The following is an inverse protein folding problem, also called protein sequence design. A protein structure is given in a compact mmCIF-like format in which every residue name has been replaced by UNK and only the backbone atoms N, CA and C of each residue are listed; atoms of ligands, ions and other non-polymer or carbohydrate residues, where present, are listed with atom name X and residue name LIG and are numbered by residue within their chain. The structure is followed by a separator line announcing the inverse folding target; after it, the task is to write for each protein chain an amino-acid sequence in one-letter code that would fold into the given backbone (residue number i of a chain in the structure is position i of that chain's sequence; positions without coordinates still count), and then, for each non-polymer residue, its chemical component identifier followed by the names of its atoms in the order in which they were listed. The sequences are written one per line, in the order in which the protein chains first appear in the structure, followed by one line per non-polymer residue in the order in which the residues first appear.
data_IF_090896104887
#
_entry.id   IF_090896104887
#
_cell.length_a   1.000
_cell.length_b   1.000
_cell.length_c   1.000
_cell.angle_alpha   90.00
_cell.angle_beta   90.00
_cell.angle_gamma   90.00
#
_symmetry.space_group_name_H-M   'P 1'
#
loop_
_entity.id
_entity.type
_entity.pdbx_description
1 polymer ?
#
# COMPACT_ATOMS: atom_id res chain seq x y z
N UNK A 1 -16.29 -14.24 11.52
CA UNK A 1 -17.21 -13.12 11.65
C UNK A 1 -17.08 -12.62 13.39
N UNK A 2 -15.93 -12.22 13.68
CA UNK A 2 -15.31 -11.88 15.12
C UNK A 2 -15.78 -10.80 16.16
N UNK A 3 -16.77 -11.04 17.04
CA UNK A 3 -17.18 -9.78 17.81
C UNK A 3 -16.62 -9.92 19.08
N UNK A 4 -15.34 -10.22 19.46
CA UNK A 4 -14.81 -10.70 20.63
C UNK A 4 -13.95 -9.66 21.47
N UNK A 5 -13.66 -8.46 19.92
CA UNK A 5 -12.47 -7.52 20.35
C UNK A 5 -13.02 -6.19 20.68
N UNK A 6 -14.90 -5.51 20.54
CA UNK A 6 -14.99 -4.32 20.87
C UNK A 6 -15.01 -3.84 22.16
N UNK A 7 -15.17 -4.78 22.90
CA UNK A 7 -15.62 -4.84 24.88
C UNK A 7 -13.73 -4.51 25.41
N UNK A 8 -12.84 -4.79 24.57
CA UNK A 8 -11.69 -4.53 24.81
C UNK A 8 -11.15 -3.30 24.94
N UNK A 9 -11.85 -2.19 23.75
CA UNK A 9 -11.22 -1.21 23.21
C UNK A 9 -11.84 0.13 24.11
N UNK A 10 -12.97 -0.25 24.68
CA UNK A 10 -13.80 0.81 25.49
C UNK A 10 -12.75 0.83 27.13
N UNK A 11 -12.11 -0.23 27.62
CA UNK A 11 -11.16 0.02 28.85
C UNK A 11 -9.96 0.84 28.28
N UNK A 12 -9.45 0.68 27.05
CA UNK A 12 -8.22 1.42 27.12
C UNK A 12 -8.18 2.86 26.37
N UNK A 13 -9.51 3.33 25.70
CA UNK A 13 -10.15 4.67 25.72
C UNK A 13 -9.99 5.56 26.70
N UNK A 14 -10.39 4.59 27.95
CA UNK A 14 -11.16 5.62 28.95
C UNK A 14 -10.01 5.55 29.52
N UNK A 15 -8.64 4.81 29.54
CA UNK A 15 -7.48 5.02 30.44
C UNK A 15 -6.55 6.10 29.74
N UNK A 16 -6.34 6.38 28.31
CA UNK A 16 -5.86 7.00 27.46
C UNK A 16 -6.45 8.58 27.71
N UNK A 17 -7.90 8.49 27.98
CA UNK A 17 -8.85 10.35 28.01
C UNK A 17 -8.42 10.80 29.70
N UNK A 18 -8.12 9.53 30.22
CA UNK A 18 -7.79 10.28 31.71
C UNK A 18 -6.27 11.16 31.83
N UNK A 19 -5.55 10.23 31.22
CA UNK A 19 -3.69 10.30 30.95
C UNK A 19 -4.19 11.80 30.69
N UNK A 20 -4.83 12.02 29.91
CA UNK A 20 -4.85 13.17 28.89
C UNK A 20 -5.40 14.20 29.88
N UNK A 21 -6.35 13.84 30.47
CA UNK A 21 -6.96 14.58 31.80
C UNK A 21 -5.83 15.09 33.01
N UNK A 22 -5.06 13.85 33.34
CA UNK A 22 -4.27 14.05 34.48
C UNK A 22 -3.06 15.43 33.95
N UNK A 23 -2.02 14.73 32.18
CA UNK A 23 -1.64 15.84 32.47
C UNK A 23 -2.02 17.25 32.12
N UNK A 24 -2.74 17.39 31.41
CA UNK A 24 -4.02 18.81 31.00
C UNK A 24 -3.69 19.52 33.01
N UNK A 25 -4.25 18.75 33.79
CA UNK A 25 -4.47 18.92 35.06
C UNK A 25 -2.44 19.87 35.75
N UNK A 26 -2.01 19.21 35.24
CA UNK A 26 -0.49 19.06 35.65
C UNK A 26 0.11 20.49 34.81
N UNK A 27 -0.45 21.01 34.20
CA UNK A 27 0.06 21.99 32.96
C UNK A 27 1.19 21.27 31.54
N UNK A 28 1.13 20.22 31.23
CA UNK A 28 1.98 19.41 30.64
C UNK A 28 1.37 19.42 29.47
N UNK A 29 1.29 20.25 28.94
CA UNK A 29 0.62 20.47 27.50
C UNK A 29 1.43 19.81 26.18
N UNK A 30 2.85 18.72 26.88
CA UNK A 30 3.77 18.66 25.50
C UNK A 30 3.88 19.89 24.46
N UNK A 31 5.03 19.93 23.33
CA UNK A 31 5.08 20.51 22.53
C UNK A 31 4.06 20.47 21.71
N UNK A 32 3.85 22.08 21.21
CA UNK A 32 2.78 22.44 20.09
C UNK A 32 2.94 22.09 18.81
N UNK A 33 4.24 22.32 18.53
CA UNK A 33 4.15 21.80 17.24
C UNK A 33 4.00 20.07 17.17
N UNK A 34 4.24 19.49 18.27
CA UNK A 34 3.93 17.73 18.02
C UNK A 34 2.14 17.63 18.13
N UNK A 35 1.86 18.46 18.67
CA UNK A 35 0.35 18.77 18.84
C UNK A 35 -0.36 18.72 17.29
N UNK A 36 0.38 20.13 16.60
CA UNK A 36 -0.09 20.23 15.44
C UNK A 36 0.25 19.33 14.75
N UNK A 37 1.49 18.42 14.54
CA UNK A 37 1.92 17.72 13.51
C UNK A 37 0.78 16.54 13.87
N UNK A 38 0.23 16.44 15.02
CA UNK A 38 -0.40 14.85 14.84
C UNK A 38 -2.20 15.28 14.70
N UNK A 39 -2.11 16.18 14.76
CA UNK A 39 -3.79 16.86 14.39
C UNK A 39 -3.24 16.90 12.81
N UNK A 40 -2.18 17.22 11.89
CA UNK A 40 -2.46 17.42 10.69
C UNK A 40 -2.39 15.52 10.40
N UNK A 41 -1.13 14.92 10.84
CA UNK A 41 -1.21 13.31 10.40
C UNK A 41 -3.13 12.34 10.58
N UNK A 42 -3.50 12.99 11.75
CA UNK A 42 -4.93 12.87 11.88
C UNK A 42 -6.03 12.64 10.57
N UNK A 43 -5.82 14.78 9.92
CA UNK A 43 -6.55 15.07 9.00
C UNK A 43 -5.99 14.13 7.58
N UNK A 44 -4.74 14.03 7.28
CA UNK A 44 -4.49 13.47 6.16
C UNK A 44 -4.56 11.59 6.69
N UNK A 45 -4.76 11.34 7.82
CA UNK A 45 -4.97 10.34 7.80
C UNK A 45 -6.51 9.57 7.40
N UNK A 46 -7.28 10.76 7.92
CA UNK A 46 -8.70 11.03 7.83
C UNK A 46 -8.76 11.39 5.60
N UNK A 47 -7.62 11.16 5.60
CA UNK A 47 -7.88 11.30 3.93
C UNK A 47 -8.23 9.76 3.39
N UNK A 48 -9.43 9.32 3.90
CA UNK A 48 -9.70 7.86 3.69
C UNK A 48 -10.30 7.66 2.33
N UNK A 49 -9.86 7.01 1.19
CA UNK A 49 -10.26 6.64 -0.02
C UNK A 49 -9.03 7.10 -1.15
N UNK A 50 -9.46 6.42 -2.17
CA UNK A 50 -8.08 6.46 -3.56
C UNK A 50 -8.64 7.55 -4.40
N UNK A 51 -8.90 8.79 -4.32
CA UNK A 51 -9.23 9.98 -4.70
C UNK A 51 -8.11 10.71 -5.29
N UNK A 52 -6.82 10.33 -4.98
CA UNK A 52 -5.90 10.80 -5.29
C UNK A 52 -4.53 9.91 -5.02
N UNK A 53 -3.60 9.03 -5.78
CA UNK A 53 -2.75 7.63 -5.51
C UNK A 53 -1.51 8.12 -4.60
N UNK A 54 -1.23 8.16 -3.56
CA UNK A 54 -0.33 7.67 -2.85
C UNK A 54 1.21 7.94 -2.97
N UNK A 55 1.08 5.92 -4.18
CA UNK A 55 1.98 5.73 -4.02
C UNK A 55 3.19 6.62 -5.56
N UNK A 56 2.35 7.56 -6.05
CA UNK A 56 3.35 8.23 -6.76
C UNK A 56 4.64 8.60 -6.60
N UNK A 57 4.37 9.21 -5.45
CA UNK A 57 5.88 9.70 -5.02
C UNK A 57 7.35 9.05 -4.52
N UNK A 58 6.57 7.53 -4.68
CA UNK A 58 7.80 7.02 -4.62
C UNK A 58 8.35 5.53 -5.83
N UNK A 59 7.44 6.44 -7.07
CA UNK A 59 7.35 5.29 -8.47
C UNK A 59 9.05 5.98 -8.94
N UNK A 60 9.55 5.10 -9.75
CA UNK A 60 10.94 6.01 -10.35
C UNK A 60 10.07 6.39 -12.06
N UNK A 61 9.09 5.77 -11.87
CA UNK A 61 8.40 5.98 -13.20
C UNK A 61 6.68 7.02 -13.22
N UNK A 62 6.83 7.55 -14.37
CA UNK A 62 5.61 8.89 -14.72
C UNK A 62 4.60 8.09 -15.10
N UNK A 63 3.73 7.59 -14.52
CA UNK A 63 2.25 7.01 -14.78
C UNK A 63 1.72 7.85 -15.91
N UNK A 64 1.14 6.99 -17.34
CA UNK A 64 0.04 7.82 -18.10
C UNK A 64 -1.29 8.31 -17.73
N UNK A 65 -1.40 9.22 -18.24
CA UNK A 65 -2.85 9.72 -17.64
C UNK A 65 -4.23 8.69 -17.28
N UNK A 66 -3.80 7.96 -18.74
CA UNK A 66 -5.24 6.69 -18.75
C UNK A 66 -4.95 5.82 -17.84
N UNK A 67 -3.22 5.59 -17.10
CA UNK A 67 -2.83 4.36 -16.51
C UNK A 67 -3.64 5.15 -14.65
N UNK A 68 -3.45 6.25 -14.86
CA UNK A 68 -3.79 6.80 -13.48
C UNK A 68 -5.44 6.78 -13.19
N UNK A 69 -6.15 6.87 -14.33
CA UNK A 69 -7.50 6.51 -14.32
C UNK A 69 -7.88 5.11 -14.48
N UNK A 70 -7.41 4.40 -14.76
CA UNK A 70 -7.42 2.51 -14.76
C UNK A 70 -7.34 2.11 -13.28
N UNK A 71 -5.92 2.72 -12.70
CA UNK A 71 -5.72 2.70 -11.51
C UNK A 71 -6.65 2.81 -10.19
N UNK A 72 -7.05 4.01 -10.17
CA UNK A 72 -8.66 4.95 -9.43
C UNK A 72 -9.48 3.91 -10.03
N UNK A 73 -9.78 3.46 -11.05
CA UNK A 73 -11.35 3.02 -10.83
C UNK A 73 -11.42 1.42 -10.46
N UNK A 74 -10.32 0.81 -10.59
CA UNK A 74 -9.63 -0.66 -9.79
C UNK A 74 -10.04 -0.40 -8.21
N UNK A 75 -9.42 0.82 -7.97
CA UNK A 75 -8.95 0.90 -5.92
C UNK A 75 -10.58 1.24 -5.83
N UNK A 76 -11.40 2.40 -6.02
CA UNK A 76 -12.28 2.89 -5.87
C UNK A 76 -13.78 1.91 -6.28
N UNK A 77 -13.90 1.90 -7.41
CA UNK A 77 -15.16 1.24 -8.19
C UNK A 77 -15.02 -0.59 -8.05
N UNK A 78 -14.09 -1.29 -8.26
CA UNK A 78 -14.13 -2.81 -8.41
C UNK A 78 -13.41 -3.64 -6.93
N UNK A 79 -12.89 -2.88 -6.03
CA UNK A 79 -12.83 -2.87 -4.65
C UNK A 79 -11.35 -4.13 -5.04
N UNK A 80 -10.60 -3.49 -5.58
CA UNK A 80 -9.42 -4.33 -5.77
C UNK A 80 -9.27 -5.66 -7.00
N UNK A 81 -10.65 -5.91 -7.40
CA UNK A 81 -10.52 -6.94 -8.71
C UNK A 81 -11.05 -6.41 -9.60
N UNK A 82 -9.93 -6.49 -10.41
CA UNK A 82 -10.21 -6.48 -11.79
C UNK A 82 -9.26 -6.97 -13.64
N UNK A 83 -10.07 -6.76 -13.89
CA UNK A 83 -9.36 -7.86 -15.69
C UNK A 83 -8.99 -6.38 -16.85
N UNK A 84 -7.77 -6.63 -16.42
CA UNK A 84 -7.44 -5.72 -17.38
C UNK A 84 -7.02 -6.54 -19.33
N UNK A 85 -7.95 -5.75 -19.84
CA UNK A 85 -8.16 -6.41 -21.35
C UNK A 85 -7.26 -5.39 -22.43
N UNK A 86 -6.37 -4.37 -22.26
CA UNK A 86 -6.53 -3.54 -23.19
C UNK A 86 -6.13 -4.03 -24.04
N UNK A 87 -5.18 -2.99 -25.04
CA UNK A 87 -4.27 -3.50 -26.18
C UNK A 87 -2.40 -3.89 -25.70
N UNK A 88 -2.24 -4.56 -26.26
CA UNK A 88 -0.57 -5.48 -25.93
C UNK A 88 0.21 -3.73 -25.80
N UNK A 89 1.37 -3.13 -25.07
CA UNK A 89 2.27 -2.56 -25.02
C UNK A 89 0.85 -1.74 -23.96
N UNK A 90 -0.11 -1.57 -23.58
CA UNK A 90 -0.45 -0.23 -23.14
C UNK A 90 0.08 -0.12 -21.31
N UNK A 91 1.05 -1.39 -20.94
CA UNK A 91 0.99 -0.91 -19.55
C UNK A 91 0.57 -1.58 -18.72
N UNK A 92 -0.51 -2.88 -18.57
CA UNK A 92 -1.10 -3.47 -17.97
C UNK A 92 -0.34 -3.78 -16.63
N UNK A 93 0.77 -4.43 -16.78
CA UNK A 93 1.70 -4.56 -15.74
C UNK A 93 2.17 -3.51 -15.04
N UNK A 94 2.52 -2.09 -15.48
CA UNK A 94 2.43 -0.73 -14.70
C UNK A 94 1.34 -1.03 -14.08
N UNK A 95 0.38 -1.03 -14.26
CA UNK A 95 -1.08 -0.66 -14.02
C UNK A 95 -1.26 -1.70 -12.57
N UNK A 96 -0.84 -2.82 -12.85
CA UNK A 96 -1.01 -3.81 -11.65
C UNK A 96 -0.19 -3.31 -10.49
N UNK A 97 1.42 -3.32 -11.03
CA UNK A 97 2.20 -2.73 -9.87
C UNK A 97 1.98 -1.89 -9.02
N UNK A 98 1.07 -0.58 -9.91
CA UNK A 98 0.37 0.75 -9.40
C UNK A 98 -0.30 0.37 -8.34
N UNK A 99 -1.34 -0.92 -8.32
CA UNK A 99 -2.31 -0.50 -7.90
C UNK A 99 -1.59 -1.57 -6.70
N UNK A 100 -0.96 -2.51 -6.54
CA UNK A 100 0.30 -2.96 -5.43
C UNK A 100 0.46 -2.09 -4.62
N UNK A 101 1.70 -0.96 -5.22
CA UNK A 101 1.90 -0.37 -4.24
C UNK A 101 0.94 0.46 -3.64
N UNK A 102 -0.09 1.23 -4.39
CA UNK A 102 -1.17 1.97 -3.71
C UNK A 102 -1.64 1.05 -2.07
N UNK A 103 -1.79 -0.16 -2.42
CA UNK A 103 -2.51 -1.07 -1.75
C UNK A 103 -1.40 -0.67 -0.55
N UNK A 104 0.07 -1.38 -0.70
CA UNK A 104 1.13 -1.09 -0.08
C UNK A 104 1.16 0.09 0.76
N UNK A 105 1.26 1.28 0.08
CA UNK A 105 1.46 2.05 1.24
C UNK A 105 0.40 2.55 2.02
N UNK A 106 -0.42 2.36 1.86
CA UNK A 106 -2.23 2.30 2.75
C UNK A 106 -1.77 1.17 3.51
N UNK A 107 -1.06 -0.11 3.50
CA UNK A 107 -1.67 -0.65 4.46
C UNK A 107 -2.38 -1.54 4.67
N UNK A 108 -3.14 -1.82 3.21
CA UNK A 108 -4.57 -2.18 3.04
C UNK A 108 -3.96 -4.39 2.58
N UNK A 109 -2.86 -4.14 2.51
CA UNK A 109 -2.25 -5.59 1.91
C UNK A 109 -1.30 -6.11 2.96
N UNK A 110 -1.24 -7.38 3.31
CA UNK A 110 -0.59 -8.16 3.93
C UNK A 110 0.46 -8.97 3.19
N UNK A 111 0.05 -9.37 1.97
CA UNK A 111 0.72 -10.83 1.15
C UNK A 111 0.48 -10.28 -0.22
N UNK A 112 1.17 -10.56 -1.22
CA UNK A 112 1.29 -10.35 -2.58
C UNK A 112 1.43 -11.73 -3.29
N UNK A 113 0.73 -12.20 -4.55
CA UNK A 113 0.90 -13.55 -5.27
C UNK A 113 1.11 -12.86 -6.57
N UNK A 114 2.38 -13.30 -7.46
CA UNK A 114 2.24 -12.30 -9.43
C UNK A 114 2.76 -13.74 -9.64
N UNK A 115 1.37 -14.58 -10.71
CA UNK A 115 1.35 -15.44 -11.19
C UNK A 115 1.85 -15.42 -12.67
N UNK A 116 3.37 -15.48 -12.94
CA UNK A 116 3.52 -15.63 -14.04
C UNK A 116 4.56 -16.11 -15.00
N UNK A 117 3.95 -16.56 -16.53
CA UNK A 117 4.88 -17.15 -16.81
C UNK A 117 6.41 -17.41 -16.78
N UNK A 118 7.34 -18.72 -16.71
CA UNK A 118 8.32 -18.95 -16.58
C UNK A 118 9.28 -18.12 -17.23
N UNK A 119 8.97 -18.11 -18.40
CA UNK A 119 9.55 -16.33 -19.67
C UNK A 119 9.63 -14.90 -19.18
N UNK A 120 8.67 -15.02 -18.59
CA UNK A 120 8.47 -13.43 -18.16
C UNK A 120 8.58 -12.97 -17.19
N UNK A 121 9.56 -14.22 -16.07
CA UNK A 121 9.87 -13.67 -14.42
C UNK A 121 10.73 -12.75 -14.29
N UNK A 122 11.27 -12.76 -15.86
CA UNK A 122 12.68 -11.60 -15.07
C UNK A 122 12.28 -10.52 -15.29
N UNK A 123 11.50 -10.08 -16.65
CA UNK A 123 11.08 -9.01 -16.62
C UNK A 123 9.86 -7.93 -15.68
N UNK A 124 9.15 -9.44 -14.97
CA UNK A 124 8.20 -8.75 -13.63
C UNK A 124 9.20 -8.17 -12.54
N UNK A 125 10.08 -9.32 -12.58
CA UNK A 125 11.53 -8.90 -11.50
C UNK A 125 11.83 -7.49 -11.64
N UNK A 126 12.90 -6.96 -13.12
CA UNK A 126 13.18 -5.57 -13.63
C UNK A 126 12.09 -4.87 -12.88
N UNK A 127 10.77 -4.93 -14.13
CA UNK A 127 9.71 -4.20 -13.73
C UNK A 127 9.57 -3.70 -12.06
N UNK A 128 9.61 -4.26 -11.60
CA UNK A 128 9.13 -4.04 -9.86
C UNK A 128 10.32 -3.20 -9.61
N UNK A 129 11.63 -3.77 -8.96
CA UNK A 129 12.62 -2.96 -8.72
C UNK A 129 12.76 -1.92 -9.23
N UNK A 130 13.40 -1.48 -10.30
CA UNK A 130 13.59 -0.41 -11.30
C UNK A 130 12.64 0.39 -10.97
N UNK A 131 11.47 0.07 -11.45
CA UNK A 131 10.58 1.57 -11.29
C UNK A 131 9.47 1.17 -10.23
N UNK A 132 9.62 0.40 -9.16
CA UNK A 132 8.51 0.67 -8.11
C UNK A 132 9.38 0.59 -6.93
N UNK A 133 10.68 -0.07 -7.07
CA UNK A 133 11.69 0.35 -5.54
C UNK A 133 11.05 -1.48 -4.94
N UNK A 134 10.44 -1.79 -5.30
CA UNK A 134 9.75 -2.97 -4.39
C UNK A 134 11.26 -4.53 -4.53
N UNK A 135 11.03 -4.21 -3.06
CA UNK A 135 12.05 -5.94 -2.46
C UNK A 135 10.81 -6.99 -2.49
N UNK A 136 11.58 -8.01 -3.24
CA UNK A 136 10.63 -9.21 -3.37
C UNK A 136 11.30 -10.65 -3.75
N UNK A 137 11.00 -11.41 -2.78
CA UNK A 137 11.46 -12.75 -3.20
C UNK A 137 11.07 -13.66 -4.24
N UNK A 138 11.53 -13.80 -5.45
CA UNK A 138 11.34 -14.48 -6.08
C UNK A 138 11.21 -16.00 -6.38
N UNK A 139 9.93 -16.82 -6.22
CA UNK A 139 9.87 -18.32 -5.79
C UNK A 139 9.47 -18.95 -7.05
N UNK A 140 10.53 -19.40 -8.01
CA UNK A 140 10.34 -20.36 -9.14
C UNK A 140 9.88 -22.13 -8.99
N UNK A 141 8.57 -22.09 -9.69
CA UNK A 141 8.71 -23.92 -8.90
C UNK A 141 8.28 -24.86 -10.20
N UNK A 142 9.40 -25.07 -11.52
CA UNK A 142 9.82 -25.71 -12.40
C UNK A 142 10.64 -26.90 -12.22
N UNK A 143 10.26 -27.85 -13.42
CA UNK A 143 11.28 -28.84 -13.82
C UNK A 143 12.29 -28.30 -13.88
N UNK A 144 12.71 -27.16 -14.95
CA UNK A 144 13.91 -26.51 -14.72
C UNK A 144 14.67 -25.79 -13.56
N UNK A 145 16.11 -26.07 -13.19
CA UNK A 145 17.29 -25.46 -12.34
C UNK A 145 16.84 -23.62 -13.12
N UNK A 146 16.03 -22.70 -12.04
CA UNK A 146 16.34 -21.65 -11.52
C UNK A 146 17.43 -21.54 -10.18
N UNK A 147 18.58 -21.48 -10.61
CA UNK A 147 19.67 -21.01 -9.46
C UNK A 147 18.81 -19.91 -9.39
N UNK A 148 18.60 -20.16 -7.41
CA UNK A 148 18.64 -18.77 -6.43
C UNK A 148 19.69 -17.73 -6.29
N UNK A 149 20.38 -18.34 -6.77
CA UNK A 149 21.85 -17.62 -7.02
C UNK A 149 22.19 -16.72 -8.16
N UNK A 150 21.14 -16.70 -8.87
CA UNK A 150 21.10 -15.05 -9.83
C UNK A 150 20.12 -13.67 -9.35
N UNK A 151 19.55 -13.76 -8.01
CA UNK A 151 19.21 -12.87 -7.55
C UNK A 151 19.25 -12.10 -6.10
N UNK A 152 20.82 -11.74 -6.14
CA UNK A 152 21.32 -11.40 -4.75
C UNK A 152 22.12 -9.95 -5.57
#
# INVERSE_FOLDING_TARGET
MNFRKVSSMEGDLREKVLDIFKRVKKADYGNFDWFFLSNLAQKVSLVSGFQYLLSLEDLNITLFPHQKDAVLQVLQQMQGSALLADQVGLGKTIIALAIVSELKIRDLINSILILVPSSLVNQWYNEIIEKFNMKIPVVAHGRGNFNQESII
#
